data_IF_666644561641
#
_entry.id   IF_666644561641
#
_cell.length_a   1.000
_cell.length_b   1.000
_cell.length_c   1.000
_cell.angle_alpha   90.00
_cell.angle_beta   90.00
_cell.angle_gamma   90.00
#
_symmetry.space_group_name_H-M   'P 1'
#
loop_
_entity.id
_entity.type
_entity.pdbx_description
1 polymer ?
#
# COMPACT_ATOMS: atom_id res chain seq x y z
N UNK A 1 -14.06 -0.99 15.16
CA UNK A 1 -14.51 -0.34 13.77
C UNK A 1 -14.55 -1.98 13.15
N UNK A 2 -15.84 -1.79 12.66
CA UNK A 2 -16.07 -2.91 11.37
C UNK A 2 -15.07 -3.05 10.65
N UNK A 3 -14.42 -4.33 10.28
CA UNK A 3 -13.57 -4.71 9.24
C UNK A 3 -14.65 -4.85 7.93
N UNK A 4 -14.46 -4.10 7.09
CA UNK A 4 -15.37 -3.73 6.10
C UNK A 4 -14.69 -5.36 5.17
N UNK A 5 -15.72 -6.48 5.17
CA UNK A 5 -15.87 -7.22 4.52
C UNK A 5 -15.57 -6.88 2.75
N UNK A 6 -14.57 -7.67 2.54
CA UNK A 6 -14.00 -7.36 1.40
C UNK A 6 -14.79 -7.71 0.52
N UNK A 7 -15.94 -6.53 -0.33
CA UNK A 7 -16.58 -7.32 -1.28
C UNK A 7 -15.98 -8.09 -2.34
N UNK A 8 -16.58 -9.16 -2.77
CA UNK A 8 -16.38 -9.91 -4.11
C UNK A 8 -16.16 -9.14 -5.39
N UNK A 9 -15.57 -9.39 -6.77
CA UNK A 9 -16.06 -8.58 -7.61
C UNK A 9 -17.45 -8.63 -8.36
N UNK A 10 -18.12 -9.54 -8.29
CA UNK A 10 -19.47 -9.70 -8.74
C UNK A 10 -20.06 -9.13 -7.87
N UNK A 11 -20.20 -8.55 -6.50
CA UNK A 11 -20.91 -7.40 -5.49
C UNK A 11 -20.60 -5.91 -5.49
N UNK A 12 -19.80 -5.86 -6.81
CA UNK A 12 -19.55 -4.30 -6.81
C UNK A 12 -19.81 -3.79 -8.00
N UNK A 13 -20.82 -2.31 -8.32
CA UNK A 13 -20.78 -2.04 -9.41
C UNK A 13 -19.34 -1.08 -10.14
N UNK A 14 -19.05 -1.30 -11.01
CA UNK A 14 -17.70 -0.43 -11.59
C UNK A 14 -18.18 1.55 -11.00
N UNK A 15 -19.43 1.74 -10.74
CA UNK A 15 -19.47 3.03 -10.07
C UNK A 15 -18.94 3.05 -8.95
N UNK A 16 -20.12 2.14 -7.74
CA UNK A 16 -19.10 2.16 -6.80
C UNK A 16 -17.52 2.30 -6.41
N UNK A 17 -17.36 0.92 -7.39
CA UNK A 17 -15.91 1.17 -7.03
C UNK A 17 -14.58 2.39 -7.36
N UNK A 18 -15.66 3.21 -8.39
CA UNK A 18 -14.35 4.13 -9.16
C UNK A 18 -14.94 5.42 -8.14
N UNK A 19 -15.73 5.09 -6.87
CA UNK A 19 -16.44 5.87 -6.32
C UNK A 19 -15.09 6.03 -4.91
N UNK A 20 -15.54 4.82 -4.46
CA UNK A 20 -14.27 3.91 -3.35
C UNK A 20 -13.07 4.80 -3.92
N UNK A 21 -12.24 4.17 -4.73
CA UNK A 21 -11.17 4.48 -5.64
C UNK A 21 -10.84 6.23 -5.42
N UNK A 22 -12.24 6.73 -5.73
CA UNK A 22 -11.73 8.55 -5.31
C UNK A 22 -11.20 8.78 -4.06
N UNK A 23 -12.04 8.31 -2.70
CA UNK A 23 -12.23 8.43 -1.67
C UNK A 23 -10.47 7.61 -1.18
N UNK A 24 -9.82 6.93 -1.35
CA UNK A 24 -8.05 6.56 -1.65
C UNK A 24 -7.55 7.42 -0.53
N UNK A 25 -7.01 8.82 -1.37
CA UNK A 25 -6.20 9.52 -1.51
C UNK A 25 -6.52 10.34 0.30
N UNK A 26 -7.47 10.72 0.05
CA UNK A 26 -7.92 11.45 1.75
C UNK A 26 -8.08 10.14 2.77
N UNK A 27 -8.42 8.69 2.53
CA UNK A 27 -8.21 7.51 3.78
C UNK A 27 -6.44 7.51 3.59
N UNK A 28 -5.52 7.41 2.90
CA UNK A 28 -4.39 7.42 3.05
C UNK A 28 -3.53 8.19 3.64
N UNK A 29 -4.21 10.12 3.69
CA UNK A 29 -3.90 11.01 4.84
C UNK A 29 -4.18 10.68 5.64
N UNK A 30 -5.45 10.49 6.38
CA UNK A 30 -6.22 10.35 7.80
C UNK A 30 -5.42 8.94 8.30
N UNK A 31 -4.83 7.89 7.53
CA UNK A 31 -4.49 7.25 8.17
C UNK A 31 -2.68 7.30 8.66
N UNK A 32 -1.97 8.24 7.97
CA UNK A 32 -0.85 9.18 7.85
C UNK A 32 -0.50 9.75 8.88
N UNK A 33 -1.64 11.06 9.33
CA UNK A 33 -1.69 12.00 10.01
C UNK A 33 -2.13 10.99 11.29
N UNK A 34 -2.82 9.72 11.69
CA UNK A 34 -3.51 9.03 12.59
C UNK A 34 -1.96 8.33 13.59
N UNK A 35 -0.54 7.98 12.74
CA UNK A 35 0.30 7.20 13.86
C UNK A 35 1.55 8.26 13.64
N UNK A 36 1.97 8.34 14.61
CA UNK A 36 3.46 8.85 15.09
C UNK A 36 4.28 8.27 14.25
N UNK A 37 4.58 8.97 13.57
CA UNK A 37 5.96 8.19 12.35
C UNK A 37 7.54 8.91 13.77
N UNK A 38 8.09 7.75 13.63
CA UNK A 38 9.72 8.09 14.56
C UNK A 38 10.67 8.88 13.52
N UNK A 39 11.68 9.82 14.41
CA UNK A 39 12.28 10.92 13.81
C UNK A 39 13.49 10.05 12.43
N UNK A 40 13.03 10.99 11.21
CA UNK A 40 13.44 10.19 9.98
C UNK A 40 13.08 8.75 9.31
N UNK A 41 11.64 8.28 9.81
CA UNK A 41 11.26 7.59 9.02
C UNK A 41 9.97 8.49 8.10
N UNK A 42 9.89 8.33 6.89
CA UNK A 42 8.63 8.15 5.94
C UNK A 42 7.29 8.39 6.43
N UNK A 43 6.88 8.67 5.94
CA UNK A 43 5.11 9.37 6.44
C UNK A 43 4.27 7.69 5.38
N UNK A 44 2.92 8.01 5.46
CA UNK A 44 2.30 6.79 4.72
C UNK A 44 2.28 7.47 3.44
N UNK A 45 1.87 8.60 3.48
CA UNK A 45 1.66 9.75 2.17
C UNK A 45 3.15 9.08 1.72
N UNK A 46 4.32 9.42 2.12
CA UNK A 46 5.46 9.68 0.94
C UNK A 46 5.79 8.40 0.18
N UNK A 47 5.57 7.54 1.69
CA UNK A 47 5.63 5.82 0.96
C UNK A 47 4.61 5.02 0.01
N UNK A 48 3.67 5.95 -0.27
CA UNK A 48 2.28 5.48 -0.86
C UNK A 48 2.40 6.20 -1.97
N UNK A 49 2.87 7.81 -2.01
CA UNK A 49 3.32 7.96 -3.41
C UNK A 49 4.63 7.18 -4.41
N UNK A 50 5.59 7.24 -3.66
CA UNK A 50 6.42 6.24 -3.86
C UNK A 50 6.17 5.01 -4.58
N UNK A 51 5.22 4.29 -3.78
CA UNK A 51 4.98 3.18 -4.71
C UNK A 51 3.84 3.02 -6.01
N UNK A 52 3.32 4.20 -5.68
CA UNK A 52 2.23 4.03 -7.19
C UNK A 52 2.38 5.35 -8.15
N UNK A 53 3.55 6.11 -7.75
CA UNK A 53 4.15 6.96 -8.64
C UNK A 53 5.40 6.43 -9.36
N UNK A 54 6.25 6.67 -8.13
CA UNK A 54 7.97 6.74 -8.58
C UNK A 54 8.73 5.42 -8.88
N UNK A 55 7.80 4.67 -8.01
CA UNK A 55 8.40 3.22 -8.53
C UNK A 55 7.56 2.49 -9.17
N UNK A 56 6.75 2.77 -10.28
CA UNK A 56 6.30 2.15 -11.20
C UNK A 56 6.83 3.70 -12.39
N UNK A 57 7.46 4.52 -12.25
CA UNK A 57 8.13 5.44 -13.05
C UNK A 57 9.39 5.03 -13.37
N UNK A 58 9.85 4.33 -12.52
CA UNK A 58 11.63 3.88 -12.38
C UNK A 58 11.26 2.24 -12.94
N UNK A 59 10.41 1.03 -12.33
CA UNK A 59 10.81 -0.30 -12.77
C UNK A 59 9.96 -0.88 -13.80
N UNK A 60 8.86 -0.08 -13.87
CA UNK A 60 8.15 -0.74 -14.84
C UNK A 60 8.24 -0.23 -16.23
N UNK A 61 9.33 -0.81 -17.01
CA UNK A 61 10.08 -0.83 -17.86
C UNK A 61 10.41 -2.08 -18.34
N UNK A 62 10.68 -2.44 -20.10
CA UNK A 62 10.96 -3.54 -20.89
C UNK A 62 12.76 -3.87 -19.91
N UNK A 63 13.36 -3.41 -19.67
CA UNK A 63 14.87 -2.86 -19.18
C UNK A 63 14.98 -2.27 -17.93
N UNK A 64 14.60 -2.64 -16.46
CA UNK A 64 14.17 -2.34 -15.19
C UNK A 64 16.25 -2.01 -14.63
N UNK A 65 16.15 -0.83 -13.68
CA UNK A 65 17.75 -1.01 -13.02
C UNK A 65 17.34 -1.80 -11.90
N UNK A 66 18.51 -2.34 -11.22
CA UNK A 66 18.58 -2.96 -9.99
C UNK A 66 17.87 -1.68 -9.39
N UNK A 67 16.93 -2.54 -7.67
CA UNK A 67 16.58 -1.64 -6.93
C UNK A 67 17.71 -1.31 -5.88
N UNK A 68 17.92 0.13 -5.57
CA UNK A 68 18.85 -0.37 -4.09
C UNK A 68 18.59 -0.55 -2.98
N UNK A 69 19.26 -1.14 -2.27
CA UNK A 69 18.41 -1.20 -0.74
C UNK A 69 17.61 -0.55 -0.21
N UNK A 70 17.97 1.04 -0.28
CA UNK A 70 16.70 1.84 0.19
C UNK A 70 15.40 1.84 0.01
N UNK A 71 15.35 1.82 -1.81
CA UNK A 71 14.20 1.98 -2.37
C UNK A 71 13.28 0.33 -2.55
N UNK A 72 13.86 -0.75 -1.56
CA UNK A 72 13.32 -1.62 -1.45
C UNK A 72 12.87 -2.09 -0.09
N UNK A 73 13.48 -1.05 0.97
CA UNK A 73 13.20 -0.51 2.04
C UNK A 73 11.94 0.79 2.31
N UNK A 74 11.78 1.44 1.21
CA UNK A 74 10.61 1.88 1.01
C UNK A 74 9.00 0.86 0.68
N UNK A 75 9.35 0.09 0.07
CA UNK A 75 8.07 -0.55 -0.61
C UNK A 75 8.09 -1.59 0.78
N UNK A 76 9.18 -2.27 1.38
CA UNK A 76 8.93 -2.34 2.62
C UNK A 76 7.82 -1.60 3.95
N UNK A 77 8.18 -0.91 4.47
CA UNK A 77 8.08 0.26 5.10
C UNK A 77 6.55 0.18 5.09
N UNK A 78 6.04 1.00 3.58
CA UNK A 78 5.04 0.68 3.27
C UNK A 78 4.26 -0.18 3.49
N UNK A 79 4.13 -1.66 2.96
CA UNK A 79 3.71 -2.54 3.22
C UNK A 79 3.57 -2.55 4.86
N UNK A 80 4.41 -3.02 5.71
CA UNK A 80 4.46 -3.13 7.03
C UNK A 80 3.56 -2.33 7.62
N UNK A 81 3.51 -0.71 6.87
CA UNK A 81 2.51 0.44 7.95
C UNK A 81 1.44 -0.36 7.88
N UNK A 82 0.79 -0.72 6.61
CA UNK A 82 -0.59 -1.44 6.05
C UNK A 82 -0.65 -2.90 7.13
N UNK A 83 0.48 -3.56 7.67
CA UNK A 83 0.33 -5.02 8.12
C UNK A 83 -0.66 -4.75 9.45
N UNK A 84 -0.70 -3.76 10.33
CA UNK A 84 -1.65 -4.23 11.59
C UNK A 84 -2.83 -3.68 11.29
N UNK A 85 -3.07 -3.91 9.99
CA UNK A 85 -4.62 -3.57 9.63
C UNK A 85 -5.44 -4.58 9.19
N UNK A 86 -4.38 -5.71 8.90
CA UNK A 86 -4.02 -7.20 8.06
C UNK A 86 -3.82 -7.85 9.18
N UNK A 87 -4.14 -8.45 10.20
CA UNK A 87 -4.11 -10.13 10.47
C UNK A 87 -4.23 -11.04 9.29
N UNK A 88 -3.48 -10.90 8.23
CA UNK A 88 -3.68 -11.82 7.16
C UNK A 88 -3.42 -13.26 8.03
N UNK A 89 -4.34 -14.16 7.53
CA UNK A 89 -4.50 -16.19 8.23
C UNK A 89 -3.22 -15.93 7.48
N UNK A 90 -2.16 -17.12 8.07
CA UNK A 90 -0.78 -17.62 7.57
C UNK A 90 -0.80 -18.83 6.46
N UNK A 91 -0.99 -18.15 5.48
CA UNK A 91 -0.48 -19.14 4.02
C UNK A 91 0.40 -18.22 3.21
N UNK A 92 1.60 -18.27 2.80
CA UNK A 92 2.29 -19.35 2.23
C UNK A 92 3.61 -19.76 2.36
N UNK A 93 4.00 -20.16 3.26
CA UNK A 93 5.56 -21.12 3.48
C UNK A 93 4.97 -22.50 2.23
N UNK A 94 5.51 -22.56 0.76
CA UNK A 94 5.82 -23.61 0.36
C UNK A 94 7.59 -23.13 -0.04
N UNK A 95 8.13 -24.13 0.85
CA UNK A 95 8.85 -25.07 0.16
C UNK A 95 8.11 -26.11 -0.51
N UNK A 96 8.59 -26.61 -1.51
CA UNK A 96 8.95 -28.09 -2.03
C UNK A 96 9.97 -27.51 -3.09
#
# INVERSE_FOLDING_TARGET
MAHARARSADEISSAEFWGLVAEYPAVVEAVSESRTVKSGQKTLLELDAYRYGDALGAFRVEDPPEMTLAQVQDLVEWKLYLSPLDTLPPYISRRD
#
